data_IF_361970635307
#
_entry.id   IF_361970635307
#
_cell.length_a   1.000
_cell.length_b   1.000
_cell.length_c   1.000
_cell.angle_alpha   90.00
_cell.angle_beta   90.00
_cell.angle_gamma   90.00
#
_symmetry.space_group_name_H-M   'P 1'
#
loop_
_entity.id
_entity.type
_entity.pdbx_description
1 polymer ?
#
# COMPACT_ATOMS: atom_id res chain seq x y z
N UNK A 1 42.60 -8.24 33.34
CA UNK A 1 42.03 -6.69 34.18
C UNK A 1 41.12 -6.18 33.87
N UNK A 2 39.74 -5.80 34.81
CA UNK A 2 38.57 -5.77 34.32
C UNK A 2 38.90 -3.90 34.64
N UNK A 3 38.84 -2.98 33.91
CA UNK A 3 38.85 -1.64 34.36
C UNK A 3 37.48 -1.14 35.31
N UNK A 4 37.64 -0.40 36.07
CA UNK A 4 36.70 0.00 37.13
C UNK A 4 35.98 1.58 36.41
N UNK A 5 36.59 1.87 35.39
CA UNK A 5 36.09 3.27 34.75
C UNK A 5 35.09 2.97 33.64
N UNK A 6 35.12 1.04 33.41
CA UNK A 6 33.58 0.55 32.29
C UNK A 6 32.86 0.53 33.13
N UNK A 7 31.64 1.26 33.02
CA UNK A 7 30.26 0.81 33.90
C UNK A 7 29.59 -0.46 32.62
N UNK A 8 29.73 0.16 31.41
CA UNK A 8 28.70 -0.67 30.49
C UNK A 8 29.94 -0.39 29.19
N UNK A 9 29.81 -2.19 28.40
CA UNK A 9 30.71 -2.14 27.22
C UNK A 9 29.27 -2.48 25.98
N UNK A 10 29.19 -2.69 24.88
CA UNK A 10 27.94 -2.80 24.03
C UNK A 10 29.18 -3.56 23.03
N UNK A 11 28.29 -5.24 22.77
CA UNK A 11 28.98 -6.06 21.68
C UNK A 11 29.79 -4.70 20.58
N UNK A 12 30.26 -5.63 19.44
CA UNK A 12 30.72 -5.00 18.10
C UNK A 12 29.09 -4.64 17.61
N UNK A 13 28.93 -3.95 16.90
CA UNK A 13 27.26 -4.16 15.50
C UNK A 13 28.26 -4.51 14.41
N UNK A 14 27.87 -5.65 13.66
CA UNK A 14 27.93 -5.41 12.47
C UNK A 14 27.11 -4.70 11.69
N UNK A 15 27.13 -3.72 11.28
CA UNK A 15 26.37 -3.10 10.23
C UNK A 15 26.72 -3.53 9.11
N UNK A 16 25.16 -4.04 8.94
CA UNK A 16 25.52 -4.61 6.59
C UNK A 16 25.17 -3.33 6.45
N UNK A 17 25.46 -2.51 5.51
CA UNK A 17 24.97 -1.45 4.75
C UNK A 17 23.34 -1.94 4.04
N UNK A 18 22.54 -1.60 4.40
CA UNK A 18 20.92 -1.80 3.40
C UNK A 18 21.89 -1.71 1.78
N UNK A 19 21.24 -2.77 0.96
CA UNK A 19 21.47 -2.38 -0.06
C UNK A 19 20.53 -2.27 -1.28
N UNK A 20 20.29 -0.80 -1.46
CA UNK A 20 19.20 0.40 -1.87
C UNK A 20 18.94 0.03 -3.11
N UNK A 21 19.45 -0.60 -3.73
CA UNK A 21 18.99 -0.82 -5.02
C UNK A 21 18.56 -2.03 -5.36
N UNK A 22 17.81 -2.40 -5.95
CA UNK A 22 16.82 -3.62 -5.78
C UNK A 22 17.79 -4.62 -7.05
N UNK A 23 17.44 -6.23 -7.07
CA UNK A 23 18.10 -6.61 -7.70
C UNK A 23 16.94 -7.31 -9.04
N UNK A 24 16.29 -5.96 -9.80
CA UNK A 24 15.26 -5.98 -10.32
C UNK A 24 15.91 -6.20 -11.79
N UNK A 25 15.48 -6.89 -12.38
CA UNK A 25 15.84 -7.06 -13.82
C UNK A 25 15.89 -5.83 -15.10
N UNK A 26 14.97 -5.07 -14.41
CA UNK A 26 14.54 -3.71 -15.13
C UNK A 26 14.61 -2.78 -14.46
N UNK A 27 15.64 -2.43 -13.16
CA UNK A 27 15.64 -1.79 -12.62
C UNK A 27 16.42 -0.28 -13.23
N UNK A 28 17.26 -0.68 -13.70
CA UNK A 28 18.19 0.15 -14.41
C UNK A 28 17.38 0.95 -15.59
N UNK A 29 16.28 0.22 -16.29
CA UNK A 29 15.32 1.61 -17.04
C UNK A 29 14.43 2.03 -16.24
N UNK A 30 14.31 2.17 -15.20
CA UNK A 30 13.49 3.01 -14.39
C UNK A 30 14.17 4.16 -13.85
N UNK A 31 14.15 4.68 -14.64
CA UNK A 31 14.73 6.49 -15.11
C UNK A 31 14.18 7.35 -13.33
N UNK A 32 12.46 7.07 -13.48
CA UNK A 32 11.88 8.47 -12.89
C UNK A 32 12.29 7.66 -11.54
N UNK A 33 13.43 6.41 -10.84
CA UNK A 33 13.79 6.14 -9.31
C UNK A 33 14.89 6.01 -9.35
N UNK A 34 15.87 6.53 -10.72
CA UNK A 34 17.27 6.61 -10.50
C UNK A 34 17.93 6.65 -11.87
N UNK A 35 18.61 8.10 -12.06
CA UNK A 35 18.63 8.91 -12.90
C UNK A 35 20.26 8.96 -13.41
N UNK A 36 20.74 7.98 -13.73
CA UNK A 36 22.17 8.19 -14.10
C UNK A 36 22.75 8.37 -15.95
N UNK A 37 21.57 9.31 -16.52
CA UNK A 37 21.78 9.45 -17.40
C UNK A 37 21.57 8.89 -19.24
N UNK A 38 20.90 7.21 -18.41
CA UNK A 38 20.71 6.06 -19.17
C UNK A 38 19.88 6.49 -20.37
N UNK A 39 18.86 7.24 -20.19
CA UNK A 39 18.33 7.43 -20.94
C UNK A 39 18.39 9.13 -21.95
N UNK A 40 20.09 9.36 -21.91
CA UNK A 40 20.05 10.57 -22.70
C UNK A 40 19.50 12.00 -21.86
N UNK A 41 18.60 11.55 -20.54
CA UNK A 41 18.01 12.83 -19.47
C UNK A 41 18.98 13.43 -19.20
N UNK A 42 19.09 13.81 -18.28
CA UNK A 42 19.89 14.91 -17.17
C UNK A 42 19.89 14.57 -15.96
N UNK A 43 21.57 13.80 -15.74
CA UNK A 43 21.59 12.49 -14.38
C UNK A 43 21.03 13.48 -13.16
N UNK A 44 20.54 12.74 -12.72
CA UNK A 44 20.02 13.51 -10.86
C UNK A 44 18.37 14.24 -10.99
N UNK A 45 17.68 13.76 -12.50
CA UNK A 45 16.55 14.17 -12.74
C UNK A 45 15.47 13.22 -12.66
N UNK A 46 15.47 12.80 -11.39
CA UNK A 46 14.71 11.43 -10.61
C UNK A 46 14.26 11.82 -8.86
N UNK A 47 13.56 11.00 -8.72
CA UNK A 47 13.06 11.30 -6.92
C UNK A 47 13.66 10.47 -6.06
N UNK A 48 14.79 10.36 -6.18
CA UNK A 48 15.74 9.66 -5.17
C UNK A 48 15.50 8.73 -4.36
N UNK A 49 14.77 7.76 -5.16
CA UNK A 49 14.07 6.74 -4.34
C UNK A 49 14.87 5.83 -3.66
N UNK A 50 16.43 5.32 -4.30
CA UNK A 50 17.38 4.50 -3.28
C UNK A 50 18.12 5.32 -2.05
N UNK A 51 17.64 7.05 -2.16
CA UNK A 51 18.43 7.96 -1.04
C UNK A 51 16.81 7.25 -0.24
N UNK A 52 16.03 7.36 -0.55
CA UNK A 52 14.10 7.12 0.15
C UNK A 52 14.47 5.67 0.70
N UNK A 53 14.69 4.61 0.32
CA UNK A 53 14.74 3.39 0.51
C UNK A 53 15.96 2.67 1.58
N UNK A 54 16.94 3.35 1.40
CA UNK A 54 17.90 3.37 2.71
C UNK A 54 16.94 3.74 4.27
N UNK A 55 16.40 5.00 4.23
CA UNK A 55 15.08 5.23 5.14
C UNK A 55 14.16 4.27 5.16
N UNK A 56 13.15 4.03 4.27
CA UNK A 56 12.04 3.16 4.40
C UNK A 56 11.61 2.42 3.03
N UNK A 57 11.56 1.10 3.00
CA UNK A 57 11.33 0.78 2.21
C UNK A 57 9.38 0.59 1.76
N UNK A 58 8.69 0.92 2.75
CA UNK A 58 7.36 0.58 3.33
C UNK A 58 7.22 -0.16 4.94
N UNK A 59 6.34 -0.67 4.93
CA UNK A 59 6.16 -0.95 6.41
C UNK A 59 4.72 -0.91 6.99
N UNK A 60 4.47 -1.10 8.38
CA UNK A 60 3.58 -0.62 8.82
C UNK A 60 3.49 1.31 9.49
N UNK A 61 2.01 1.67 9.51
CA UNK A 61 1.76 2.60 10.40
C UNK A 61 2.37 2.76 11.66
N UNK A 62 2.72 3.93 12.39
CA UNK A 62 2.64 4.13 13.61
C UNK A 62 1.87 3.47 14.88
N UNK A 63 0.46 2.70 14.35
CA UNK A 63 -0.31 2.09 14.59
C UNK A 63 0.01 0.96 15.09
N UNK A 64 0.88 0.25 14.24
CA UNK A 64 0.90 -1.49 13.26
C UNK A 64 0.38 -1.58 12.27
N UNK A 65 -0.24 -0.46 11.67
CA UNK A 65 -1.77 -1.29 10.37
C UNK A 65 -0.50 -1.56 9.36
N UNK A 66 -0.73 -2.87 8.17
CA UNK A 66 -0.51 -2.28 6.81
C UNK A 66 -0.14 -1.40 6.09
N UNK A 67 0.45 -0.59 5.44
CA UNK A 67 0.22 0.36 4.61
C UNK A 67 -0.68 -0.27 2.98
N UNK A 68 -2.18 0.58 2.95
CA UNK A 68 -2.96 0.01 1.70
C UNK A 68 -3.21 1.06 0.87
N UNK A 69 -2.84 1.40 -0.01
CA UNK A 69 -3.20 1.94 -1.29
C UNK A 69 -4.25 1.48 -2.23
N UNK A 70 -5.18 2.13 -2.30
CA UNK A 70 -6.55 2.39 -3.19
C UNK A 70 -6.02 3.00 -4.23
N UNK A 71 -6.74 1.42 -5.25
CA UNK A 71 -6.14 2.20 -7.01
C UNK A 71 -7.39 1.97 -7.50
N UNK A 72 -8.50 3.28 -8.34
CA UNK A 72 -9.54 3.38 -8.89
C UNK A 72 -9.00 3.38 -10.08
N UNK A 73 -9.08 2.90 -11.15
CA UNK A 73 -8.51 2.51 -12.49
C UNK A 73 -9.22 1.45 -13.45
N UNK A 74 -9.25 0.99 -14.31
CA UNK A 74 -9.93 -0.26 -15.13
C UNK A 74 -9.57 -1.55 -15.09
N UNK A 75 -9.28 -1.92 -13.62
CA UNK A 75 -8.61 -3.34 -12.68
C UNK A 75 -7.16 -3.33 -12.91
N UNK A 76 -6.94 -4.82 -12.06
CA UNK A 76 -5.54 -4.98 -12.25
C UNK A 76 -5.58 -6.58 -12.55
N UNK A 77 -4.58 -6.91 -12.54
CA UNK A 77 -3.99 -7.97 -12.79
C UNK A 77 -3.71 -9.02 -11.69
N UNK A 78 -4.40 -9.63 -11.00
CA UNK A 78 -4.52 -10.28 -9.52
C UNK A 78 -3.40 -10.99 -9.34
N UNK A 79 -3.00 -12.05 -10.55
CA UNK A 79 -2.02 -13.04 -10.15
C UNK A 79 -0.80 -12.98 -10.63
N UNK A 80 -0.35 -11.44 -11.63
CA UNK A 80 0.44 -10.84 -11.93
C UNK A 80 2.05 -11.06 -10.03
N UNK A 81 2.95 -11.95 -10.70
CA UNK A 81 4.02 -12.20 -9.95
C UNK A 81 5.06 -10.37 -9.33
N UNK A 82 4.85 -9.75 -9.84
CA UNK A 82 5.29 -8.46 -9.15
C UNK A 82 4.66 -7.40 -9.23
N UNK A 83 3.25 -7.55 -8.88
CA UNK A 83 2.70 -7.13 -7.86
C UNK A 83 2.14 -7.77 -6.71
N UNK A 84 2.18 -6.76 -5.60
CA UNK A 84 1.14 -7.27 -4.30
C UNK A 84 -0.21 -6.42 -4.09
N UNK A 85 -0.88 -7.56 -3.86
CA UNK A 85 -2.68 -7.03 -3.84
C UNK A 85 -3.27 -6.88 -2.22
N UNK A 86 -4.11 -6.24 -2.11
CA UNK A 86 -5.01 -6.32 -1.09
C UNK A 86 -5.76 -7.60 -1.19
N UNK A 87 -5.42 -7.89 0.20
CA UNK A 87 -6.59 -9.20 0.82
C UNK A 87 -7.61 -8.50 1.29
N UNK A 88 -9.09 -8.77 1.34
CA UNK A 88 -10.22 -8.45 2.50
C UNK A 88 -9.77 -9.69 3.30
N UNK A 89 -9.77 -9.26 4.76
CA UNK A 89 -9.85 -10.55 5.86
C UNK A 89 -10.94 -11.19 6.55
N UNK A 90 -12.21 -10.13 6.27
CA UNK A 90 -13.21 -9.73 6.93
C UNK A 90 -14.59 -10.88 6.15
N UNK A 91 -13.84 -11.04 4.77
CA UNK A 91 -14.49 -11.98 3.90
C UNK A 91 -14.41 -13.29 4.00
N UNK A 92 -15.13 -14.06 3.76
CA UNK A 92 -14.79 -15.82 3.72
C UNK A 92 -14.86 -16.23 2.35
N UNK A 93 -13.56 -16.65 1.76
CA UNK A 93 -13.61 -16.68 0.39
C UNK A 93 -15.06 -18.07 -0.27
N UNK A 94 -15.72 -17.48 -1.13
CA UNK A 94 -17.05 -18.55 -1.82
C UNK A 94 -18.16 -18.66 -1.32
N UNK A 95 -18.46 -18.41 -0.31
CA UNK A 95 -19.48 -18.62 0.75
C UNK A 95 -20.77 -17.34 -0.29
N UNK A 96 -20.92 -17.08 -1.11
CA UNK A 96 -22.43 -16.41 -1.49
C UNK A 96 -22.70 -15.16 -0.21
N UNK A 97 -22.00 -14.84 0.79
CA UNK A 97 -22.04 -14.15 1.76
C UNK A 97 -21.62 -12.54 1.50
N UNK A 98 -21.82 -11.85 2.01
CA UNK A 98 -21.15 -10.45 2.44
C UNK A 98 -20.97 -10.37 3.93
N UNK A 99 -19.99 -10.76 4.21
CA UNK A 99 -19.42 -11.54 5.79
C UNK A 99 -19.31 -10.26 6.56
N UNK A 100 -18.79 -8.69 5.79
CA UNK A 100 -18.74 -7.53 6.42
C UNK A 100 -19.29 -6.54 6.57
N UNK A 101 -20.55 -7.22 6.05
CA UNK A 101 -22.04 -6.12 5.56
C UNK A 101 -21.11 -4.94 4.81
N UNK A 102 -20.56 -4.74 3.82
CA UNK A 102 -20.21 -3.50 3.26
C UNK A 102 -20.71 -3.30 1.66
N UNK A 103 -21.55 -3.80 1.31
CA UNK A 103 -22.57 -4.46 0.70
C UNK A 103 -21.96 -4.97 -0.78
N UNK A 104 -21.34 -5.72 -0.85
CA UNK A 104 -20.43 -6.61 -2.24
C UNK A 104 -20.21 -7.94 -1.48
N UNK A 105 -20.44 -9.09 -2.21
CA UNK A 105 -20.40 -10.21 -1.83
C UNK A 105 -19.30 -10.80 -2.35
N UNK A 106 -18.53 -11.77 -1.15
CA UNK A 106 -17.80 -12.42 -1.87
C UNK A 106 -15.93 -11.36 -2.34
N UNK A 107 -15.86 -10.11 -2.13
CA UNK A 107 -14.92 -9.26 -2.40
C UNK A 107 -13.57 -9.51 -2.27
N UNK A 108 -13.16 -10.64 -1.53
CA UNK A 108 -12.05 -11.47 -1.17
C UNK A 108 -10.48 -10.37 -1.81
N UNK A 109 -10.71 -9.74 -3.10
CA UNK A 109 -9.74 -8.59 -3.55
C UNK A 109 -10.70 -8.04 -4.30
N UNK A 110 -9.71 -6.27 -4.59
CA UNK A 110 -10.59 -5.46 -5.13
C UNK A 110 -11.28 -5.87 -6.82
N UNK A 111 -10.14 -6.39 -7.18
CA UNK A 111 -10.69 -6.90 -8.99
C UNK A 111 -11.66 -8.21 -8.97
N UNK A 112 -12.05 -8.71 -8.04
CA UNK A 112 -13.33 -9.69 -8.23
C UNK A 112 -14.64 -9.11 -8.25
N UNK A 113 -14.81 -8.13 -8.69
CA UNK A 113 -15.67 -6.81 -8.63
C UNK A 113 -16.23 -7.19 -10.70
N UNK A 114 -17.26 -8.10 -10.78
CA UNK A 114 -17.37 -7.65 -12.19
C UNK A 114 -17.44 -6.68 -12.49
N UNK A 115 -17.48 -6.13 -13.50
CA UNK A 115 -17.52 -4.61 -13.93
C UNK A 115 -19.00 -3.95 -13.28
N UNK A 116 -18.88 -2.83 -12.91
CA UNK A 116 -20.17 -2.98 -12.24
C UNK A 116 -21.13 -2.53 -13.00
N UNK A 117 -22.27 -3.38 -13.57
CA UNK A 117 -23.43 -3.43 -14.22
C UNK A 117 -24.12 -2.49 -13.81
N UNK A 118 -24.44 -1.24 -14.35
CA UNK A 118 -25.43 -0.11 -13.91
C UNK A 118 -26.65 -0.25 -12.91
N UNK A 119 -26.68 -1.35 -12.53
CA UNK A 119 -28.16 -2.08 -11.07
C UNK A 119 -27.54 -1.76 -9.92
N UNK A 120 -26.00 -1.81 -9.84
CA UNK A 120 -25.82 -1.88 -8.06
C UNK A 120 -25.41 -0.73 -7.56
N UNK A 121 -25.35 0.50 -8.37
CA UNK A 121 -25.27 1.81 -7.30
C UNK A 121 -26.23 1.95 -6.59
N UNK A 122 -25.94 1.50 -5.30
CA UNK A 122 -27.15 1.97 -4.31
C UNK A 122 -27.74 3.53 -3.87
N UNK A 123 -28.18 3.83 -4.03
CA UNK A 123 -28.86 5.43 -4.02
C UNK A 123 -28.11 5.85 -2.52
N UNK A 124 -27.33 6.77 -2.89
CA UNK A 124 -26.24 7.43 -1.66
C UNK A 124 -27.81 8.40 -1.04
N UNK A 125 -27.96 7.61 0.10
CA UNK A 125 -28.94 8.02 1.43
C UNK A 125 -29.05 7.79 2.25
N UNK A 126 -28.42 7.23 2.66
CA UNK A 126 -28.46 6.55 4.47
C UNK A 126 -27.18 6.90 4.77
N UNK A 127 -26.55 8.19 5.30
CA UNK A 127 -25.93 8.27 6.29
C UNK A 127 -26.34 7.42 7.83
N UNK A 128 -25.86 6.82 7.95
CA UNK A 128 -25.36 5.40 9.29
C UNK A 128 -24.81 6.45 10.07
N UNK A 129 -25.48 6.55 11.25
CA UNK A 129 -24.79 7.29 12.31
C UNK A 129 -23.53 6.78 12.90
N UNK A 130 -22.39 7.23 13.25
CA UNK A 130 -21.49 6.81 13.94
C UNK A 130 -22.00 6.05 15.33
N UNK A 131 -22.08 4.93 15.40
CA UNK A 131 -22.06 4.50 16.50
C UNK A 131 -21.72 2.54 16.92
N UNK A 132 -20.45 2.24 16.49
CA UNK A 132 -19.71 1.58 16.57
C UNK A 132 -18.32 1.45 15.95
N UNK A 133 -17.48 2.41 15.81
CA UNK A 133 -16.14 2.57 15.66
C UNK A 133 -14.82 2.40 16.75
N UNK A 134 -14.90 0.80 17.23
CA UNK A 134 -13.55 0.58 17.30
C UNK A 134 -13.40 -0.90 16.77
N UNK A 135 -14.07 -1.48 15.96
CA UNK A 135 -12.97 -2.71 15.29
C UNK A 135 -13.14 -3.24 13.98
N UNK A 136 -13.35 -2.06 13.06
CA UNK A 136 -12.79 -2.22 11.94
C UNK A 136 -12.52 -0.89 11.05
N UNK A 137 -11.39 -0.72 10.82
CA UNK A 137 -10.34 0.25 10.24
C UNK A 137 -10.93 0.06 8.42
N UNK A 138 -12.24 0.06 8.44
CA UNK A 138 -11.83 -0.20 6.99
C UNK A 138 -12.16 1.67 6.05
N UNK A 139 -11.15 1.17 5.15
CA UNK A 139 -10.86 2.28 4.80
C UNK A 139 -11.92 2.61 3.13
N UNK A 140 -12.78 3.67 3.79
CA UNK A 140 -14.24 4.10 3.01
C UNK A 140 -13.30 5.53 2.14
N UNK A 141 -13.00 5.06 1.07
CA UNK A 141 -12.38 6.20 0.04
C UNK A 141 -14.08 6.88 -0.13
N UNK A 142 -14.29 7.89 0.79
CA UNK A 142 -15.22 8.97 0.05
C UNK A 142 -14.76 9.90 -0.74
N UNK A 143 -14.44 9.36 -2.31
CA UNK A 143 -14.79 10.37 -4.04
C UNK A 143 -15.23 11.63 -3.22
N UNK A 144 -14.56 12.36 -2.83
CA UNK A 144 -15.11 13.77 -3.21
C UNK A 144 -15.33 14.45 -4.46
N UNK A 145 -16.44 14.20 -4.91
CA UNK A 145 -16.81 15.05 -6.21
C UNK A 145 -17.60 15.87 -5.81
N UNK A 146 -17.16 17.06 -5.11
CA UNK A 146 -17.96 18.24 -5.54
C UNK A 146 -17.63 19.52 -6.57
N UNK A 147 -18.36 19.18 -7.47
CA UNK A 147 -17.82 19.93 -8.73
C UNK A 147 -19.43 20.08 -9.27
N UNK A 148 -19.83 21.27 -9.41
CA UNK A 148 -19.58 22.53 -9.58
C UNK A 148 -20.62 23.87 -8.73
N UNK A 149 -19.52 24.70 -8.33
CA UNK A 149 -20.42 26.19 -8.33
C UNK A 149 -20.43 26.76 -9.61
N UNK A 150 -21.20 26.81 -9.98
CA UNK A 150 -22.24 28.01 -10.79
C UNK A 150 -23.88 27.69 -11.57
#
# INVERSE_FOLDING_TARGET
>A
MRSDKVAIAQFNHYFKERVVIPNDTRFAEQWDKNNTGQTGGTPDADIDAPEAWDISTGGTTVFGDTIVVAIVDGGQQIDHQDLNTWRNWAEIPANGIDDDNNGYIDDIQLAGMPEATTEQFLPISTVHTAQGLQEQKEIIISALLESTGM
#
